data_IF_784184499145
#
_entry.id   IF_784184499145
#
_cell.length_a   1.000
_cell.length_b   1.000
_cell.length_c   1.000
_cell.angle_alpha   90.00
_cell.angle_beta   90.00
_cell.angle_gamma   90.00
#
_symmetry.space_group_name_H-M   'P 1'
#
loop_
_entity.id
_entity.type
_entity.pdbx_description
1 polymer ?
#
# COMPACT_ATOMS: atom_id res chain seq x y z
N UNK A 1 14.34 18.93 -31.23
CA UNK A 1 14.53 19.84 -32.62
C UNK A 1 15.57 18.21 -33.13
N UNK A 2 14.26 17.40 -33.60
CA UNK A 2 14.36 16.42 -34.84
C UNK A 2 15.41 16.41 -35.45
N UNK A 3 16.96 15.86 -35.35
CA UNK A 3 17.47 15.19 -36.85
C UNK A 3 17.23 14.53 -37.52
N UNK A 4 16.30 13.72 -37.47
CA UNK A 4 15.20 12.76 -38.45
C UNK A 4 15.30 13.28 -39.62
N UNK A 5 14.55 14.48 -40.36
CA UNK A 5 14.47 15.14 -41.37
C UNK A 5 15.38 15.16 -42.29
N UNK A 6 16.71 15.29 -41.84
CA UNK A 6 17.85 15.60 -42.55
C UNK A 6 18.50 14.36 -42.65
N UNK A 7 18.84 13.44 -42.06
CA UNK A 7 18.73 12.14 -42.14
C UNK A 7 18.25 11.42 -43.24
N UNK A 8 16.67 11.86 -43.56
CA UNK A 8 15.97 11.41 -45.02
C UNK A 8 16.41 11.56 -46.21
N UNK A 9 16.56 12.85 -45.97
CA UNK A 9 17.12 14.39 -47.30
C UNK A 9 18.12 13.39 -47.97
N UNK A 10 19.22 13.20 -47.10
CA UNK A 10 20.39 12.28 -47.55
C UNK A 10 20.51 10.92 -47.66
N UNK A 11 19.70 10.32 -47.25
CA UNK A 11 19.31 8.76 -47.49
C UNK A 11 18.66 8.47 -49.18
N UNK A 12 17.65 9.65 -49.21
CA UNK A 12 16.75 9.65 -50.53
C UNK A 12 18.01 10.09 -51.82
N UNK A 13 19.15 11.07 -51.51
CA UNK A 13 20.11 11.24 -52.43
C UNK A 13 20.83 9.88 -52.87
N UNK A 14 21.17 9.37 -51.88
CA UNK A 14 22.27 8.45 -52.14
C UNK A 14 21.54 6.84 -52.64
N UNK A 15 19.67 7.08 -52.13
CA UNK A 15 19.19 5.43 -52.75
C UNK A 15 19.12 5.20 -54.26
N UNK A 16 19.89 6.04 -54.85
CA UNK A 16 19.41 6.02 -56.67
C UNK A 16 19.45 4.39 -57.15
N UNK A 17 19.68 3.22 -56.31
CA UNK A 17 20.08 1.96 -56.78
C UNK A 17 19.35 1.15 -55.67
N UNK A 18 18.72 1.10 -54.82
CA UNK A 18 18.05 0.02 -54.04
C UNK A 18 16.88 -0.23 -54.75
N UNK A 19 16.44 -0.92 -54.50
CA UNK A 19 15.17 -1.98 -55.10
C UNK A 19 14.28 -1.39 -53.82
N UNK A 20 13.43 -1.17 -54.58
CA UNK A 20 11.96 -0.56 -53.82
C UNK A 20 11.46 -1.79 -52.68
N UNK A 21 11.74 -2.75 -53.09
CA UNK A 21 10.71 -3.85 -51.80
C UNK A 21 12.26 -3.42 -50.94
N UNK A 22 13.46 -3.57 -50.78
CA UNK A 22 14.44 -3.10 -49.46
C UNK A 22 14.02 -2.10 -49.11
N UNK A 23 13.37 -1.20 -49.70
CA UNK A 23 13.49 0.45 -49.02
C UNK A 23 12.05 0.28 -48.14
N UNK A 24 10.88 -0.38 -48.61
CA UNK A 24 9.68 -0.40 -47.97
C UNK A 24 10.23 -1.27 -46.55
N UNK A 25 10.72 -3.05 -46.76
CA UNK A 25 11.28 -3.28 -45.31
C UNK A 25 12.43 -2.75 -44.51
N UNK A 26 12.95 -1.73 -44.97
CA UNK A 26 13.82 -0.59 -44.17
C UNK A 26 12.72 0.60 -43.67
N UNK A 27 11.71 0.89 -44.10
CA UNK A 27 11.13 1.68 -43.88
C UNK A 27 9.93 0.86 -42.62
N UNK A 28 9.88 0.02 -42.67
CA UNK A 28 8.70 -0.97 -41.67
C UNK A 28 10.40 -1.19 -40.46
N UNK A 29 10.99 -1.53 -40.52
CA UNK A 29 12.22 -1.59 -39.51
C UNK A 29 11.98 -0.26 -38.87
N UNK A 30 12.09 0.91 -39.66
CA UNK A 30 12.75 2.50 -38.98
C UNK A 30 10.91 2.73 -38.31
N UNK A 31 10.28 2.48 -38.98
CA UNK A 31 8.53 3.22 -38.32
C UNK A 31 7.99 1.76 -37.41
N UNK A 32 8.49 0.65 -37.21
CA UNK A 32 8.21 0.12 -36.29
C UNK A 32 8.17 0.41 -34.72
N UNK A 33 6.65 0.78 -34.74
CA UNK A 33 6.29 1.13 -32.87
C UNK A 33 5.64 -0.10 -32.61
N UNK A 34 5.90 -0.46 -30.91
CA UNK A 34 5.78 -1.43 -30.37
C UNK A 34 4.09 -1.85 -30.26
N UNK A 35 3.43 -2.57 -30.60
CA UNK A 35 2.34 -2.62 -30.12
C UNK A 35 1.46 -2.89 -29.40
N UNK A 36 2.02 -2.63 -28.06
CA UNK A 36 1.89 -3.10 -26.78
C UNK A 36 1.97 -1.45 -25.96
N UNK A 37 2.03 -0.25 -26.50
CA UNK A 37 1.95 0.61 -25.89
C UNK A 37 2.27 1.09 -24.32
N UNK A 38 0.22 0.56 -24.11
CA UNK A 38 -0.20 0.78 -22.23
C UNK A 38 1.27 -0.25 -21.62
N UNK A 39 1.57 -1.23 -22.03
CA UNK A 39 2.40 -2.05 -21.39
C UNK A 39 3.46 -1.68 -20.93
N UNK A 40 4.20 -0.74 -22.06
CA UNK A 40 5.15 0.19 -21.38
C UNK A 40 5.11 1.07 -20.48
N UNK A 41 3.92 1.45 -20.42
CA UNK A 41 3.62 2.66 -19.09
C UNK A 41 3.78 1.65 -17.93
N UNK A 42 3.24 0.53 -17.97
CA UNK A 42 2.49 -0.51 -16.99
C UNK A 42 3.32 -0.92 -16.03
N UNK A 43 4.19 -0.09 -14.48
CA UNK A 43 5.01 -1.28 -13.71
C UNK A 43 4.79 -2.37 -13.22
N UNK A 44 5.62 -3.18 -13.80
CA UNK A 44 5.54 -4.72 -13.57
C UNK A 44 5.29 -5.18 -12.03
N UNK A 45 5.46 -4.26 -10.99
CA UNK A 45 5.32 -4.55 -9.74
C UNK A 45 5.16 -2.89 -9.23
N UNK A 46 3.75 -3.03 -8.26
CA UNK A 46 3.44 -1.75 -7.29
C UNK A 46 3.13 -2.23 -5.69
N UNK A 47 2.51 -1.75 -4.66
CA UNK A 47 2.85 -1.77 -3.59
C UNK A 47 0.78 -1.48 -3.21
N UNK A 48 -0.05 -2.11 -2.58
CA UNK A 48 -1.34 -1.52 -2.25
C UNK A 48 -1.02 0.19 -1.78
N UNK A 49 -0.14 0.92 -1.03
CA UNK A 49 0.20 1.87 -0.80
C UNK A 49 -0.21 2.94 -1.75
N UNK A 50 0.66 2.32 -3.05
CA UNK A 50 0.73 3.42 -4.16
C UNK A 50 -0.54 3.64 -5.02
N UNK A 51 -0.83 2.26 -5.14
CA UNK A 51 -2.52 2.24 -5.60
C UNK A 51 -3.37 2.88 -5.24
N UNK A 52 -3.35 3.51 -3.51
CA UNK A 52 -4.03 4.31 -3.08
C UNK A 52 -4.10 5.53 -3.13
N UNK A 53 -2.50 6.03 -3.70
CA UNK A 53 -1.86 7.28 -3.83
C UNK A 53 -2.51 7.74 -5.27
N UNK A 54 -2.60 6.83 -5.80
CA UNK A 54 -3.01 7.39 -7.22
C UNK A 54 -4.33 7.01 -7.80
N UNK A 55 -4.94 7.25 -6.44
CA UNK A 55 -6.61 7.20 -6.30
C UNK A 55 -7.19 8.21 -5.86
N UNK A 56 -6.30 8.45 -4.82
CA UNK A 56 -6.91 10.17 -4.27
C UNK A 56 -5.64 11.07 -4.94
N UNK A 57 -5.09 10.81 -5.81
CA UNK A 57 -4.71 12.30 -6.98
C UNK A 57 -6.15 12.50 -8.09
N UNK A 58 -7.34 12.89 -7.85
CA UNK A 58 -8.21 13.34 -8.57
C UNK A 58 -7.71 14.56 -9.65
N UNK A 59 -7.23 14.05 -10.89
CA UNK A 59 -7.05 14.55 -12.04
C UNK A 59 -5.45 14.85 -12.46
N UNK A 60 -5.11 13.98 -11.78
CA UNK A 60 -3.49 13.84 -12.15
C UNK A 60 -3.67 12.81 -13.35
N UNK A 61 -4.14 13.23 -14.69
CA UNK A 61 -3.55 12.56 -16.10
C UNK A 61 -1.94 13.12 -15.97
N UNK A 62 -0.91 11.95 -15.37
CA UNK A 62 0.23 12.11 -15.31
C UNK A 62 0.57 11.82 -16.72
N UNK A 63 1.00 13.07 -17.67
CA UNK A 63 1.81 13.04 -18.28
C UNK A 63 2.80 11.90 -18.98
N UNK A 64 3.30 11.16 -19.44
CA UNK A 64 4.19 10.38 -19.69
C UNK A 64 5.46 11.39 -19.28
N UNK A 65 5.25 12.34 -19.61
CA UNK A 65 6.29 13.65 -19.50
C UNK A 65 6.95 13.89 -18.27
N UNK A 66 5.93 13.84 -17.40
CA UNK A 66 6.07 13.91 -15.83
C UNK A 66 6.42 12.18 -15.46
N UNK A 67 6.09 11.21 -15.83
CA UNK A 67 7.24 9.35 -15.59
C UNK A 67 8.41 9.85 -16.28
N UNK A 68 9.07 10.16 -17.13
CA UNK A 68 10.56 10.71 -17.83
C UNK A 68 11.38 11.27 -17.03
N UNK A 69 10.76 12.54 -16.24
CA UNK A 69 11.18 13.73 -15.49
C UNK A 69 11.55 13.22 -13.93
N UNK A 70 10.63 11.98 -13.49
CA UNK A 70 10.77 11.48 -12.12
C UNK A 70 11.48 10.78 -11.72
N UNK A 71 12.38 10.27 -13.07
CA UNK A 71 13.64 9.55 -12.98
C UNK A 71 14.97 10.12 -12.46
N UNK A 72 14.84 11.52 -12.09
CA UNK A 72 16.28 12.01 -10.95
C UNK A 72 16.07 11.42 -10.08
N UNK A 73 16.48 10.49 -9.32
CA UNK A 73 16.64 10.09 -7.97
C UNK A 73 17.42 11.03 -7.20
N UNK A 74 16.40 11.67 -7.24
CA UNK A 74 16.80 12.62 -5.20
C UNK A 74 16.72 11.51 -4.43
N UNK A 75 18.40 10.98 -3.90
CA UNK A 75 18.43 10.09 -3.40
C UNK A 75 18.61 11.26 -2.43
N UNK A 76 17.74 12.08 -1.67
CA UNK A 76 17.79 12.37 -0.31
C UNK A 76 18.37 11.18 0.29
N UNK A 77 19.87 11.72 0.57
CA UNK A 77 21.03 11.23 1.66
C UNK A 77 20.28 10.94 2.99
N UNK A 78 18.56 10.18 3.62
CA UNK A 78 18.67 10.59 4.98
C UNK A 78 19.22 10.95 6.05
N UNK A 79 19.58 11.82 6.31
CA UNK A 79 20.29 12.67 7.41
C UNK A 79 20.43 11.23 8.46
N UNK A 80 21.30 10.89 9.02
CA UNK A 80 21.72 10.06 9.96
C UNK A 80 20.64 10.19 10.75
N UNK A 81 20.06 9.46 11.71
CA UNK A 81 18.68 9.84 12.63
C UNK A 81 19.67 10.74 13.91
N UNK A 82 20.82 10.24 14.35
CA UNK A 82 21.59 10.88 15.19
C UNK A 82 21.96 12.46 14.62
N UNK A 83 21.52 13.27 14.10
CA UNK A 83 22.11 14.43 13.06
C UNK A 83 20.50 15.47 13.56
N UNK A 84 19.47 14.91 13.95
CA UNK A 84 18.01 15.55 13.52
C UNK A 84 18.01 15.85 15.38
N UNK A 85 18.30 17.06 15.33
CA UNK A 85 17.84 17.82 16.63
C UNK A 85 16.24 17.38 17.12
N UNK A 86 15.90 17.80 18.40
CA UNK A 86 14.13 16.94 18.59
C UNK A 86 13.27 17.05 17.75
N UNK A 87 12.80 16.55 17.03
CA UNK A 87 12.07 16.98 15.80
C UNK A 87 10.70 15.93 16.22
N UNK A 88 9.90 16.82 16.54
CA UNK A 88 7.96 16.47 17.04
C UNK A 88 7.70 15.00 16.43
N UNK A 89 7.05 14.01 16.91
CA UNK A 89 6.93 13.02 16.37
C UNK A 89 5.78 13.31 15.24
N UNK A 90 5.55 12.96 14.10
CA UNK A 90 4.76 13.55 13.54
C UNK A 90 3.25 12.14 13.36
N UNK A 91 1.86 12.77 12.21
CA UNK A 91 0.72 12.40 12.96
C UNK A 91 0.83 10.64 12.45
N UNK A 92 2.09 10.70 11.15
CA UNK A 92 2.48 9.33 10.34
C UNK A 92 3.26 8.38 11.17
N UNK A 93 4.19 8.98 12.24
CA UNK A 93 5.12 8.01 13.03
C UNK A 93 4.12 7.46 14.04
N UNK A 94 2.96 8.36 14.44
CA UNK A 94 2.42 8.07 15.67
C UNK A 94 1.62 7.01 15.60
N UNK A 95 0.71 7.04 13.75
CA UNK A 95 0.02 5.92 13.30
C UNK A 95 1.45 4.54 13.12
N UNK A 96 2.54 4.55 13.22
CA UNK A 96 3.25 3.73 12.83
C UNK A 96 3.17 3.07 14.27
N UNK A 97 3.34 3.50 15.40
CA UNK A 97 3.45 3.41 16.68
C UNK A 97 2.51 2.72 16.99
N UNK A 98 1.41 3.38 16.54
CA UNK A 98 0.07 2.81 17.20
C UNK A 98 -0.23 1.27 16.85
N UNK A 99 0.25 0.92 15.20
CA UNK A 99 0.54 0.00 14.39
C UNK A 99 1.19 -1.49 15.06
N UNK A 100 2.42 -0.83 16.03
CA UNK A 100 3.43 -1.70 16.54
C UNK A 100 2.97 -2.15 17.77
N UNK A 101 1.96 -1.33 18.36
CA UNK A 101 1.64 -1.71 19.75
C UNK A 101 0.64 -2.71 19.47
N UNK A 102 -0.39 -2.69 18.24
CA UNK A 102 -1.59 -3.77 18.25
C UNK A 102 -0.66 -5.19 17.84
N UNK A 103 0.05 -4.91 17.00
CA UNK A 103 1.14 -6.44 16.47
C UNK A 103 1.70 -6.57 17.65
N UNK A 104 2.16 -6.12 18.77
CA UNK A 104 2.38 -6.69 19.85
C UNK A 104 1.96 -6.91 21.06
N UNK A 105 0.70 -6.65 21.23
CA UNK A 105 -0.49 -7.15 22.25
C UNK A 105 -0.76 -8.69 22.04
N UNK A 106 -0.73 -8.87 23.34
CA UNK A 106 -0.97 -10.38 23.37
C UNK A 106 -2.84 -10.50 23.77
N UNK A 107 -3.52 -11.29 22.93
CA UNK A 107 -4.77 -11.47 22.44
C UNK A 107 -5.23 -12.15 23.86
N UNK A 108 -4.23 -13.19 23.85
CA UNK A 108 -4.99 -13.99 24.90
C UNK A 108 -4.89 -13.51 26.82
N UNK A 109 -4.33 -12.18 26.41
CA UNK A 109 -4.64 -11.59 27.61
C UNK A 109 -5.56 -10.24 27.92
N UNK A 110 -6.15 -10.18 28.96
CA UNK A 110 -6.74 -9.39 29.56
C UNK A 110 -6.04 -7.55 30.27
N UNK A 111 -6.10 -7.23 29.98
CA UNK A 111 -5.15 -5.78 30.23
C UNK A 111 -6.13 -4.87 31.66
N UNK A 112 -5.59 -4.36 31.83
CA UNK A 112 -5.81 -3.25 33.17
C UNK A 112 -4.78 -2.03 31.97
N UNK A 113 -5.00 -0.90 32.58
CA UNK A 113 -4.78 0.41 32.36
C UNK A 113 -3.41 0.57 32.96
N UNK A 114 -3.01 0.12 33.92
CA UNK A 114 -1.57 -0.04 34.40
C UNK A 114 -1.07 -1.37 33.30
N UNK A 115 -1.55 -2.16 33.66
CA UNK A 115 -0.94 -3.26 32.95
C UNK A 115 -0.11 -2.82 30.83
N UNK A 116 -1.41 -2.11 30.26
CA UNK A 116 -0.59 -1.23 29.23
C UNK A 116 0.52 -0.42 29.24
N UNK A 117 0.47 1.01 30.37
CA UNK A 117 1.80 1.56 30.65
C UNK A 117 2.57 0.55 30.81
N UNK A 118 2.53 -0.62 31.19
CA UNK A 118 3.95 -1.78 31.62
C UNK A 118 4.30 -1.83 30.27
N UNK A 119 3.09 -2.53 29.19
CA UNK A 119 3.54 -2.82 28.43
C UNK A 119 4.69 -2.22 27.43
N UNK A 120 4.17 -0.61 27.57
CA UNK A 120 4.60 0.62 26.59
C UNK A 120 6.06 0.83 27.30
N UNK A 121 5.95 0.59 28.58
CA UNK A 121 7.61 0.77 29.09
C UNK A 121 8.16 -0.32 28.95
N UNK A 122 7.76 -1.48 28.52
CA UNK A 122 8.57 -2.71 28.17
C UNK A 122 8.77 -2.80 27.08
N UNK A 123 8.35 -1.83 25.50
CA UNK A 123 8.85 -1.79 24.52
C UNK A 123 10.16 -1.07 24.63
N UNK A 124 9.99 0.37 25.63
CA UNK A 124 11.48 1.07 25.75
C UNK A 124 12.31 0.44 26.24
N UNK A 125 12.09 -0.41 27.66
CA UNK A 125 13.21 -1.59 28.27
C UNK A 125 13.79 -2.18 27.20
N UNK A 126 13.22 -3.07 25.97
CA UNK A 126 13.87 -3.41 24.81
C UNK A 126 14.68 -2.85 24.03
N UNK A 127 14.59 -1.64 23.84
CA UNK A 127 15.01 -1.23 22.29
C UNK A 127 14.65 -0.90 22.19
N UNK A 128 13.06 -1.39 21.51
CA UNK A 128 11.99 -1.10 20.14
C UNK A 128 11.49 -0.15 20.00
N UNK A 129 11.40 0.72 20.96
CA UNK A 129 10.96 2.01 20.74
C UNK A 129 12.02 3.25 21.82
N UNK A 130 11.58 4.46 21.19
CA UNK A 130 12.85 5.57 22.42
C UNK A 130 11.30 6.04 23.43
N UNK A 131 12.24 6.53 23.98
CA UNK A 131 10.96 7.72 25.36
C UNK A 131 10.66 8.38 24.78
N UNK A 132 10.82 8.88 23.58
CA UNK A 132 10.23 9.74 23.09
C UNK A 132 9.01 9.35 22.55
N UNK A 133 9.37 8.63 21.14
CA UNK A 133 8.27 7.51 20.92
C UNK A 133 6.96 7.19 21.87
N UNK A 134 7.54 6.36 22.73
CA UNK A 134 6.44 6.13 24.00
C UNK A 134 5.55 7.23 24.80
N UNK A 135 5.92 8.39 24.58
CA UNK A 135 5.23 9.59 24.98
C UNK A 135 4.44 9.98 23.90
N UNK A 136 4.64 9.85 22.83
CA UNK A 136 3.79 9.87 21.65
C UNK A 136 2.37 9.04 21.17
N UNK A 137 2.77 7.66 21.98
CA UNK A 137 1.60 6.69 22.29
C UNK A 137 0.67 6.97 23.38
N UNK A 138 -0.76 6.66 22.31
CA UNK A 138 -1.66 7.15 23.01
C UNK A 138 -2.12 5.73 23.79
N UNK A 139 -1.82 5.92 25.34
CA UNK A 139 -2.50 4.76 26.06
C UNK A 139 -3.71 4.81 26.12
N UNK A 140 -4.21 5.18 26.45
CA UNK A 140 -6.40 5.31 26.11
C UNK A 140 -6.40 4.50 25.38
N UNK A 141 -6.34 4.91 23.91
CA UNK A 141 -6.53 4.15 22.80
C UNK A 141 -5.94 2.35 22.57
N UNK A 142 -5.17 2.20 23.21
CA UNK A 142 -4.54 0.83 23.47
C UNK A 142 -5.67 -0.03 24.35
N UNK A 143 -5.89 0.80 25.76
CA UNK A 143 -7.00 0.35 26.40
C UNK A 143 -8.20 0.23 26.06
N UNK A 144 -8.56 1.22 25.09
CA UNK A 144 -9.88 0.86 24.59
C UNK A 144 -10.10 0.22 23.59
N UNK A 145 -8.74 -0.39 22.83
CA UNK A 145 -9.13 -1.54 21.43
C UNK A 145 -8.73 -2.81 22.34
N UNK A 146 -8.24 -2.78 23.96
CA UNK A 146 -8.59 -4.62 24.59
C UNK A 146 -9.53 -4.34 24.99
N UNK A 147 -10.73 -3.52 24.82
CA UNK A 147 -12.30 -3.95 25.47
C UNK A 147 -13.08 -4.14 24.53
N UNK A 148 -12.38 -3.30 23.07
CA UNK A 148 -13.51 -3.66 21.97
C UNK A 148 -14.02 -4.74 21.87
N UNK A 149 -15.03 -5.33 21.07
CA UNK A 149 -15.23 -6.64 20.43
C UNK A 149 -14.65 -7.31 19.23
N UNK A 150 -14.08 -6.36 18.67
CA UNK A 150 -12.65 -7.36 17.85
C UNK A 150 -11.75 -7.48 18.72
N UNK A 151 -11.20 -7.78 20.13
CA UNK A 151 -10.81 -8.10 21.19
C UNK A 151 -10.85 -9.06 21.72
N UNK A 152 -12.07 -9.40 22.05
CA UNK A 152 -12.85 -10.40 22.13
C UNK A 152 -13.01 -11.07 21.25
N UNK A 153 -13.64 -10.92 20.24
CA UNK A 153 -13.50 -12.07 19.40
C UNK A 153 -11.91 -12.92 19.15
N UNK A 154 -10.38 -12.02 19.00
CA UNK A 154 -9.37 -12.27 18.80
C UNK A 154 -9.12 -13.74 19.85
N UNK A 155 -9.45 -13.34 21.48
CA UNK A 155 -8.74 -13.89 22.70
C UNK A 155 -9.91 -15.29 21.90
N UNK A 156 -10.95 -15.19 21.28
CA UNK A 156 -11.63 -16.76 21.01
C UNK A 156 -11.16 -17.30 19.67
N UNK A 157 -10.35 -16.40 18.58
CA UNK A 157 -10.25 -16.91 17.64
C UNK A 157 -8.74 -18.15 17.81
N UNK A 158 -9.44 -19.43 16.58
CA UNK A 158 -8.47 -20.68 16.02
C UNK A 158 -7.33 -20.03 15.89
N UNK A 159 -6.89 -19.04 14.97
CA UNK A 159 -5.39 -18.67 14.47
C UNK A 159 -5.66 -16.81 14.08
N UNK A 160 -5.11 -16.22 14.51
CA UNK A 160 -4.52 -14.76 14.43
C UNK A 160 -3.18 -14.73 13.80
N UNK A 161 -3.58 -13.75 13.33
CA UNK A 161 -2.04 -13.29 12.22
C UNK A 161 -2.21 -11.78 11.83
N UNK A 162 -0.99 -11.08 12.52
CA UNK A 162 -0.71 -9.64 12.20
C UNK A 162 0.36 -9.38 11.58
N UNK A 163 0.68 -8.45 10.87
CA UNK A 163 1.49 -8.35 10.21
C UNK A 163 2.13 -8.95 8.90
N UNK A 164 0.82 -9.77 8.09
CA UNK A 164 1.21 -10.92 7.49
C UNK A 164 1.65 -10.07 6.00
N UNK A 165 2.73 -10.14 5.45
CA UNK A 165 3.21 -9.71 4.40
C UNK A 165 2.42 -10.68 3.02
N UNK A 166 1.74 -10.34 2.19
CA UNK A 166 1.58 -10.90 0.98
C UNK A 166 2.10 -10.51 -0.81
N UNK A 167 2.04 -11.35 -1.40
CA UNK A 167 2.19 -10.89 -2.92
C UNK A 167 1.33 -11.74 -3.97
N UNK A 168 0.60 -10.91 -4.75
CA UNK A 168 -0.57 -11.54 -5.73
C UNK A 168 -0.49 -10.63 -7.00
N UNK A 169 -1.00 -11.72 -7.99
CA UNK A 169 -0.53 -11.21 -9.51
C UNK A 169 -2.39 -10.78 -9.52
N UNK A 170 -2.43 -9.20 -10.50
CA UNK A 170 -3.08 -8.84 -10.28
C UNK A 170 -3.42 -8.09 -11.69
N UNK A 171 -4.38 -8.09 -12.75
CA UNK A 171 -4.76 -7.25 -14.61
C UNK A 171 -4.04 -6.03 -14.01
N UNK A 172 -3.92 -5.76 -14.99
CA UNK A 172 -3.18 -3.86 -14.73
C UNK A 172 -4.32 -3.45 -14.79
N UNK A 173 -5.33 -3.53 -15.84
CA UNK A 173 -7.08 -3.16 -15.58
C UNK A 173 -7.86 -2.89 -14.65
N UNK A 174 -7.47 -4.14 -13.79
CA UNK A 174 -8.50 -3.79 -12.21
C UNK A 174 -7.43 -3.38 -11.25
N UNK A 175 -6.29 -3.04 -11.72
CA UNK A 175 -5.51 -2.01 -10.43
C UNK A 175 -5.31 -0.90 -10.94
N UNK A 176 -5.25 -0.46 -12.84
CA UNK A 176 -4.89 0.86 -12.92
C UNK A 176 -6.07 1.36 -13.92
N UNK A 177 -7.22 0.55 -14.20
CA UNK A 177 -7.90 0.67 -15.19
C UNK A 177 -7.45 1.00 -16.53
N UNK A 178 -6.30 0.80 -17.01
CA UNK A 178 -5.96 0.92 -18.41
C UNK A 178 -6.30 -0.38 -19.36
N UNK A 179 -6.43 -0.38 -20.72
CA UNK A 179 -6.77 -1.16 -21.74
C UNK A 179 -5.61 -2.72 -21.67
N UNK A 180 -4.54 -2.83 -21.35
CA UNK A 180 -3.54 -3.34 -20.87
C UNK A 180 -4.05 -4.69 -19.97
N UNK A 181 -3.87 -5.76 -20.38
CA UNK A 181 -4.20 -7.11 -20.00
C UNK A 181 -3.29 -7.86 -18.91
N UNK A 182 -1.86 -6.84 -19.18
CA UNK A 182 -0.30 -7.70 -18.54
C UNK A 182 -0.61 -7.93 -16.72
N UNK A 183 0.22 -8.80 -16.24
CA UNK A 183 -0.35 -8.90 -14.93
C UNK A 183 0.70 -8.34 -14.12
N UNK A 184 0.45 -7.68 -13.03
CA UNK A 184 1.25 -7.01 -12.11
C UNK A 184 1.10 -7.66 -10.33
N UNK A 185 2.76 -7.53 -10.28
CA UNK A 185 2.62 -8.14 -8.80
C UNK A 185 2.46 -7.02 -7.60
N UNK A 186 1.46 -7.23 -7.41
CA UNK A 186 1.10 -6.29 -5.91
C UNK A 186 1.42 -6.57 -4.79
N UNK A 187 2.23 -5.99 -3.95
CA UNK A 187 2.79 -6.50 -2.57
C UNK A 187 1.88 -5.28 -1.62
N UNK A 188 1.98 -6.03 -0.26
CA UNK A 188 1.30 -5.48 0.60
C UNK A 188 1.77 -6.45 2.25
N UNK A 189 1.61 -5.80 3.15
CA UNK A 189 1.21 -6.11 4.47
C UNK A 189 -0.01 -5.99 5.09
N UNK A 190 -0.63 -7.36 5.18
CA UNK A 190 -2.35 -7.32 5.82
C UNK A 190 -2.23 -6.82 7.32
N UNK A 191 -2.41 -5.80 8.20
CA UNK A 191 -2.39 -5.61 9.47
C UNK A 191 -2.78 -6.62 10.70
N UNK A 192 -3.82 -6.90 9.84
CA UNK A 192 -4.51 -8.15 10.76
C UNK A 192 -5.51 -9.45 10.27
N UNK A 193 -5.68 -10.40 10.10
CA UNK A 193 -6.49 -11.30 9.72
C UNK A 193 -6.58 -12.53 11.17
N UNK A 194 -7.68 -12.98 10.95
CA UNK A 194 -7.88 -14.24 11.87
C UNK A 194 -9.24 -14.96 11.60
N UNK A 195 -8.81 -16.74 12.42
CA UNK A 195 -9.78 -17.45 11.78
C UNK A 195 -11.14 -17.60 13.02
N UNK A 196 -11.67 -16.84 13.23
CA UNK A 196 -12.50 -17.35 14.51
C UNK A 196 -12.97 -19.26 14.81
N UNK A 197 -13.86 -18.67 16.01
CA UNK A 197 -14.33 -20.16 16.77
C UNK A 197 -15.00 -20.85 15.28
N UNK A 198 -15.46 -20.33 14.20
CA UNK A 198 -16.38 -20.98 13.43
C UNK A 198 -15.81 -21.18 12.35
N UNK A 199 -14.74 -20.93 11.82
CA UNK A 199 -13.70 -21.24 11.00
C UNK A 199 -14.18 -19.85 9.83
N UNK A 200 -14.33 -19.15 10.19
CA UNK A 200 -14.65 -17.67 9.20
C UNK A 200 -13.17 -16.82 9.28
N UNK A 201 -13.44 -16.17 8.05
CA UNK A 201 -11.89 -15.58 7.99
C UNK A 201 -12.50 -14.02 8.35
N UNK A 202 -11.98 -13.31 9.15
CA UNK A 202 -12.18 -12.01 8.92
C UNK A 202 -10.92 -11.45 9.10
N UNK A 203 -11.11 -10.36 8.40
CA UNK A 203 -9.80 -9.11 8.01
C UNK A 203 -9.98 -7.77 9.12
N UNK A 204 -9.29 -7.12 9.10
CA UNK A 204 -9.26 -6.26 10.01
C UNK A 204 -7.52 -5.27 9.48
N UNK A 205 -8.14 -3.73 9.25
CA UNK A 205 -6.90 -2.85 8.52
C UNK A 205 -7.25 -1.84 9.76
N UNK A 206 -6.29 -1.37 10.59
CA UNK A 206 -5.98 -0.50 11.96
C UNK A 206 -5.91 0.73 11.06
N UNK A 207 -6.72 2.23 11.22
CA UNK A 207 -6.47 3.18 10.74
C UNK A 207 -6.70 4.31 11.63
N UNK A 208 -5.89 5.24 11.95
CA UNK A 208 -5.66 6.52 12.95
C UNK A 208 -5.96 8.04 12.24
N UNK A 209 -6.53 7.80 11.21
CA UNK A 209 -7.40 8.69 10.58
C UNK A 209 -8.48 9.47 11.67
N UNK A 210 -7.95 11.22 11.81
CA UNK A 210 -9.01 11.71 12.48
C UNK A 210 -10.17 11.79 11.85
N UNK A 211 -11.14 11.60 12.41
CA UNK A 211 -12.72 11.32 11.98
C UNK A 211 -13.44 11.76 13.38
N UNK A 212 -14.74 11.94 12.69
CA UNK A 212 -15.78 12.26 13.46
C UNK A 212 -16.74 10.91 13.94
N UNK A 213 -17.72 10.91 15.06
CA UNK A 213 -19.09 9.81 15.13
C UNK A 213 -19.84 10.88 13.84
N UNK A 214 -20.36 9.52 12.69
CA UNK A 214 -20.79 9.86 12.05
C UNK A 214 -20.18 9.90 10.34
N UNK A 215 -18.90 10.08 10.93
CA UNK A 215 -18.46 10.23 9.39
C UNK A 215 -17.50 8.99 8.68
N UNK A 216 -18.13 7.90 9.16
CA UNK A 216 -17.52 6.44 9.09
C UNK A 216 -17.50 6.12 7.59
N UNK A 217 -18.45 7.10 7.07
CA UNK A 217 -18.42 6.38 5.15
C UNK A 217 -17.47 6.78 4.92
N UNK A 218 -16.65 7.97 4.96
CA UNK A 218 -15.11 8.88 4.69
C UNK A 218 -14.00 7.79 4.75
N UNK A 219 -14.17 6.61 5.46
CA UNK A 219 -13.26 5.79 5.92
C UNK A 219 -13.63 4.64 5.04
N UNK A 220 -15.06 4.06 4.81
CA UNK A 220 -15.23 3.04 4.25
C UNK A 220 -14.66 3.62 2.36
N UNK A 221 -14.98 4.85 2.09
CA UNK A 221 -14.77 4.89 0.41
C UNK A 221 -13.20 5.07 0.66
N UNK A 222 -12.62 5.62 1.20
CA UNK A 222 -10.89 6.01 1.38
C UNK A 222 -10.08 4.76 1.13
N UNK A 223 -10.58 3.69 2.04
CA UNK A 223 -9.95 2.59 2.23
C UNK A 223 -10.21 1.15 1.37
N UNK A 224 -11.58 1.09 0.83
CA UNK A 224 -12.25 0.05 0.19
C UNK A 224 -11.48 -0.91 -0.84
N UNK A 225 -10.63 0.30 -1.82
CA UNK A 225 -9.95 -0.37 -2.26
C UNK A 225 -9.12 -1.01 -2.06
N UNK A 226 -8.18 -0.82 -0.76
CA UNK A 226 -7.02 -1.39 0.13
C UNK A 226 -7.35 -2.67 0.36
N UNK A 227 -8.49 -2.83 0.77
CA UNK A 227 -9.52 -4.15 1.57
C UNK A 227 -10.27 -5.15 0.55
N UNK A 228 -10.43 -4.39 -0.54
CA UNK A 228 -10.54 -5.40 -1.59
C UNK A 228 -9.36 -6.44 -2.51
N UNK A 229 -7.84 -5.08 -2.29
CA UNK A 229 -7.17 -5.89 -2.82
C UNK A 229 -6.31 -7.00 -1.63
N UNK A 230 -6.44 -6.60 -0.16
CA UNK A 230 -5.87 -7.67 0.60
C UNK A 230 -7.00 -8.84 0.54
N UNK A 231 -8.13 -8.88 0.58
CA UNK A 231 -9.62 -9.66 0.41
C UNK A 231 -8.64 -10.60 -0.55
N UNK A 232 -8.45 -10.35 -1.98
CA UNK A 232 -8.25 -11.40 -3.06
C UNK A 232 -7.22 -11.82 -2.27
N UNK A 233 -5.64 -10.93 -2.05
CA UNK A 233 -5.22 -11.59 -1.60
C UNK A 233 -4.91 -13.08 -0.70
N UNK A 234 -5.86 -12.69 0.63
CA UNK A 234 -5.96 -13.95 1.61
C UNK A 234 -6.70 -15.33 0.94
N UNK A 235 -7.74 -14.77 0.03
CA UNK A 235 -8.61 -15.42 -0.29
C UNK A 235 -8.17 -16.55 -1.50
N UNK A 236 -7.20 -16.20 -2.52
CA UNK A 236 -6.28 -16.71 -3.43
C UNK A 236 -5.36 -17.06 -2.66
N UNK A 237 -4.60 -17.00 -1.28
CA UNK A 237 -3.76 -18.11 -0.70
C UNK A 237 -4.01 -19.00 0.26
N UNK A 238 -5.21 -18.50 0.79
CA UNK A 238 -5.91 -19.57 1.64
C UNK A 238 -6.52 -20.55 1.36
N UNK A 239 -7.28 -20.63 0.00
CA UNK A 239 -8.11 -21.18 -1.09
C UNK A 239 -9.62 -21.25 -0.20
N UNK A 240 -10.02 -19.76 0.63
CA UNK A 240 -10.96 -19.70 1.25
C UNK A 240 -11.54 -18.40 1.08
N UNK A 241 -13.06 -18.01 1.53
CA UNK A 241 -13.77 -16.87 1.08
C UNK A 241 -13.34 -15.78 2.53
N UNK A 242 -13.10 -14.78 2.92
CA UNK A 242 -12.67 -13.94 3.71
C UNK A 242 -14.49 -13.46 4.20
N UNK A 243 -14.61 -13.73 5.05
CA UNK A 243 -16.47 -13.51 5.33
C UNK A 243 -16.71 -12.45 6.13
N UNK A 244 -15.88 -11.32 6.72
CA UNK A 244 -16.29 -10.01 7.26
C UNK A 244 -14.89 -9.22 6.37
N UNK A 245 -15.05 -7.70 6.74
CA UNK A 245 -13.73 -6.67 6.21
C UNK A 245 -14.37 -5.71 7.69
N UNK A 246 -13.16 -5.42 8.41
CA UNK A 246 -13.69 -3.98 9.23
C UNK A 246 -12.07 -3.46 9.36
N UNK A 247 -12.71 -1.92 9.13
CA UNK A 247 -11.57 -1.02 9.57
C UNK A 247 -11.72 -0.65 11.09
N UNK A 248 -11.09 -0.95 11.41
CA UNK A 248 -10.54 -0.55 13.28
C UNK A 248 -10.24 0.99 12.98
N UNK A 249 -10.96 1.72 13.73
CA UNK A 249 -10.77 3.24 13.75
C UNK A 249 -10.46 3.81 15.09
N UNK A 250 -9.00 3.78 15.40
CA UNK A 250 -8.60 4.04 16.50
C UNK A 250 -8.97 5.67 16.91
N UNK A 251 -9.22 6.74 16.18
CA UNK A 251 -9.90 7.80 16.65
C UNK A 251 -11.01 7.87 17.22
N UNK A 252 -12.26 6.34 16.68
CA UNK A 252 -13.34 6.32 17.15
C UNK A 252 -13.61 5.24 18.19
N UNK A 253 -12.54 4.53 18.69
CA UNK A 253 -12.31 2.95 19.45
C UNK A 253 -13.57 1.83 18.88
N UNK A 254 -13.59 1.81 17.82
CA UNK A 254 -14.85 0.91 17.44
C UNK A 254 -14.40 0.31 15.64
N UNK A 255 -15.13 -0.99 15.70
CA UNK A 255 -15.26 -1.67 14.09
C UNK A 255 -16.16 -0.93 13.21
N UNK A 256 -15.37 -0.92 12.12
CA UNK A 256 -16.57 -0.16 11.20
C UNK A 256 -16.71 -1.68 10.35
N UNK A 257 -17.63 -1.73 9.78
CA UNK A 257 -17.74 -3.10 8.69
C UNK A 257 -17.94 -2.65 7.18
N UNK A 258 -17.04 -3.14 6.10
CA UNK A 258 -17.40 -3.20 4.67
C UNK A 258 -17.55 -4.03 4.02
#
# INVERSE_FOLDING_TARGET
TCALPILFKELDSRARNVKKEDLEEFKKQIFWVYGYIDSIATPTKTSVTKIKELENEDDAIVSLEELSNKQEFKQEIAKPKFLNEEQKISSAQKGTLMHLCFQRLDESKNYTMEQIKEFVQNLVNRDIITKQESDAINITKLYEYTKSNLWQELKNAKEVHKEQPFYINLKSQDVYGNSSNDNILVQGIIDLYYINSKGEIILVDYKTDRINNGEEQKLIEKYSKQLEIYQKALEQSLQKNVSRKYIYSVTLGKEIMI
#
